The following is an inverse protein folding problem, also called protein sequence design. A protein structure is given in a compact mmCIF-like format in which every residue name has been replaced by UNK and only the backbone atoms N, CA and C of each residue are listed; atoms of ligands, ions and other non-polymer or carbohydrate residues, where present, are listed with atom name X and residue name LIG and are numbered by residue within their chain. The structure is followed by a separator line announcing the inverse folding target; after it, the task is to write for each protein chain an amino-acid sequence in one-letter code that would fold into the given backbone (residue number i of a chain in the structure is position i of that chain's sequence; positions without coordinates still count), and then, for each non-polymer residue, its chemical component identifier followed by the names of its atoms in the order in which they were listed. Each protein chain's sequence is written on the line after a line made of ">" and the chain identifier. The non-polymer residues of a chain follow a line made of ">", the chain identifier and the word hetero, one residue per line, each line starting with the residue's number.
data_IF_876839997173
#
_entry.id   IF_876839997173
#
_cell.length_a   1.000
_cell.length_b   1.000
_cell.length_c   1.000
_cell.angle_alpha   90.00
_cell.angle_beta   90.00
_cell.angle_gamma   90.00
#
_symmetry.space_group_name_H-M   'P 1'
#
loop_
_entity.id
_entity.type
_entity.pdbx_description
1 polymer ?
#
# COMPACT_ATOMS: atom_id res chain seq x y z
N UNK A 1 2.98 14.03 -12.89
CA UNK A 1 2.07 13.88 -12.20
C UNK A 1 2.91 14.99 -10.89
N UNK A 2 2.31 16.08 -10.04
CA UNK A 2 3.14 16.89 -9.11
C UNK A 2 2.66 15.86 -8.08
N UNK A 3 3.86 15.44 -7.24
CA UNK A 3 3.99 15.57 -6.16
C UNK A 3 3.81 16.50 -5.02
N UNK A 4 2.83 16.62 -3.81
CA UNK A 4 2.91 17.07 -2.66
C UNK A 4 3.20 16.89 -1.17
N UNK A 5 3.97 17.70 -0.56
CA UNK A 5 3.90 17.11 0.94
C UNK A 5 2.41 16.54 1.37
N UNK A 6 2.61 15.90 2.34
CA UNK A 6 1.81 15.02 3.48
C UNK A 6 2.17 14.72 4.26
N UNK A 7 1.15 15.30 5.44
CA UNK A 7 2.05 15.54 6.22
C UNK A 7 0.62 14.21 6.99
N UNK A 8 1.15 12.62 6.78
CA UNK A 8 0.50 11.44 7.50
C UNK A 8 1.32 11.58 8.67
N UNK A 9 0.97 11.06 9.56
CA UNK A 9 1.04 10.50 11.10
C UNK A 9 1.56 9.48 10.89
N UNK A 10 1.71 8.66 11.71
CA UNK A 10 2.39 7.32 12.37
C UNK A 10 0.80 6.77 12.68
N UNK A 11 0.18 7.68 13.36
CA UNK A 11 -1.20 6.79 14.16
C UNK A 11 -2.36 6.57 12.77
N UNK A 12 -2.07 7.48 11.99
CA UNK A 12 -3.04 7.58 10.37
C UNK A 12 -2.17 6.33 9.28
N UNK A 13 -1.33 6.55 9.33
CA UNK A 13 -0.62 5.45 8.37
C UNK A 13 -1.03 3.82 9.14
N UNK A 14 -1.05 4.01 10.73
CA UNK A 14 -1.58 2.65 10.74
C UNK A 14 -3.00 2.33 10.91
N UNK A 15 -3.56 3.33 10.75
CA UNK A 15 -5.07 2.87 10.60
C UNK A 15 -5.72 2.61 9.50
N UNK A 16 -4.64 3.35 8.91
CA UNK A 16 -4.48 2.97 7.21
C UNK A 16 -4.54 1.37 6.92
N UNK A 17 -3.33 0.59 7.40
CA UNK A 17 -2.78 -0.45 7.10
C UNK A 17 -4.19 -1.46 8.07
N UNK A 18 -4.86 -1.53 9.04
CA UNK A 18 -5.25 -1.59 9.62
C UNK A 18 -6.51 -1.87 9.17
N UNK A 19 -6.97 -0.96 8.61
CA UNK A 19 -8.68 -1.17 7.51
C UNK A 19 -8.43 -1.69 7.02
N UNK A 20 -7.40 -1.41 5.73
CA UNK A 20 -7.22 -2.58 4.83
C UNK A 20 -6.81 -4.24 5.04
N UNK A 21 -6.51 -4.40 5.77
CA UNK A 21 -5.59 -5.58 6.23
C UNK A 21 -6.95 -6.52 7.47
N UNK A 22 -6.99 -5.87 8.49
CA UNK A 22 -7.88 -6.56 9.30
C UNK A 22 -9.37 -5.95 8.79
N UNK A 23 -9.69 -5.09 8.94
CA UNK A 23 -11.13 -4.66 8.80
C UNK A 23 -11.84 -5.08 7.07
N UNK A 24 -10.62 -4.97 6.26
CA UNK A 24 -10.79 -5.30 5.00
C UNK A 24 -12.16 -4.15 3.66
N UNK A 25 -10.86 -2.78 3.65
CA UNK A 25 -11.77 -1.65 3.50
C UNK A 25 -10.64 -1.28 2.77
N UNK A 26 -11.27 -0.82 1.46
CA UNK A 26 -10.28 -0.28 0.69
C UNK A 26 -9.21 -1.56 0.17
N UNK A 27 -8.06 -0.78 -0.09
CA UNK A 27 -6.48 -1.56 -0.67
C UNK A 27 -5.79 -1.05 -0.52
N UNK A 28 -4.64 -1.71 0.09
CA UNK A 28 -3.38 -1.20 -0.42
C UNK A 28 -1.94 -1.85 -1.09
N UNK A 29 -1.69 -1.31 -1.69
CA UNK A 29 -0.34 -1.60 -2.39
C UNK A 29 0.79 -1.40 -2.03
N UNK A 30 1.92 -2.13 -2.20
CA UNK A 30 3.24 -1.49 -1.67
C UNK A 30 4.20 -2.31 -3.24
N UNK A 31 4.99 -1.50 -3.64
CA UNK A 31 5.63 -1.87 -4.71
C UNK A 31 7.29 -1.95 -4.20
N UNK A 32 7.53 -3.12 -4.74
CA UNK A 32 9.57 -2.97 -4.78
C UNK A 32 9.36 -1.82 -6.10
N UNK A 33 11.14 -1.57 -6.32
CA UNK A 33 11.60 -0.66 -7.14
C UNK A 33 11.83 -1.81 -8.47
N UNK A 34 11.72 -3.36 -8.62
CA UNK A 34 11.80 -4.32 -9.43
C UNK A 34 10.58 -4.95 -10.15
N UNK A 35 9.18 -4.09 -10.10
CA UNK A 35 8.40 -4.62 -10.77
C UNK A 35 7.59 -5.49 -9.74
N UNK A 36 7.41 -5.73 -8.81
CA UNK A 36 6.86 -6.96 -8.20
C UNK A 36 6.47 -5.77 -6.90
N UNK A 37 4.59 -6.17 -6.85
CA UNK A 37 4.04 -6.04 -5.51
C UNK A 37 3.26 -6.35 -5.04
N UNK A 38 3.08 -5.90 -3.65
CA UNK A 38 2.13 -6.70 -2.24
C UNK A 38 0.32 -6.15 -2.90
N UNK A 39 -0.61 -6.72 -2.78
CA UNK A 39 -1.70 -5.93 -2.61
C UNK A 39 -2.45 -6.58 -1.61
N UNK A 40 -3.24 -6.01 -0.84
CA UNK A 40 -4.71 -6.25 -0.13
C UNK A 40 -5.57 -5.36 -0.60
N UNK A 41 -6.94 -6.19 -1.07
CA UNK A 41 -8.14 -5.50 -1.44
C UNK A 41 -9.42 -6.45 -1.10
N UNK A 42 -9.96 -5.80 -0.27
CA UNK A 42 -11.32 -6.82 0.42
C UNK A 42 -10.75 -7.61 1.13
N UNK A 43 -9.69 -7.85 1.86
CA UNK A 43 -8.99 -9.00 2.89
C UNK A 43 -8.63 -10.10 1.25
N UNK A 44 -8.28 -10.06 0.43
CA UNK A 44 -7.50 -10.86 -1.12
C UNK A 44 -6.11 -10.42 -0.80
N UNK A 45 -5.30 -11.09 -0.50
CA UNK A 45 -3.96 -11.07 -0.32
C UNK A 45 -3.34 -11.47 -1.06
N UNK A 46 -2.39 -10.68 -2.17
CA UNK A 46 -2.13 -11.03 -3.50
C UNK A 46 -0.50 -10.19 -4.12
N UNK A 47 0.27 -11.63 -4.47
CA UNK A 47 1.56 -11.08 -5.25
C UNK A 47 1.80 -11.04 -6.36
N UNK A 48 2.06 -9.61 -7.27
CA UNK A 48 2.26 -9.82 -8.31
C UNK A 48 4.11 -9.44 -8.78
N UNK A 49 4.14 -10.08 -9.76
CA UNK A 49 6.07 -10.40 -10.05
C UNK A 49 5.78 -10.21 -11.45
N UNK A 50 6.02 -8.94 -12.42
CA UNK A 50 6.38 -9.09 -13.44
C UNK A 50 5.06 -9.46 -14.49
N UNK A 51 3.91 -8.90 -13.96
CA UNK A 51 2.57 -8.80 -14.21
C UNK A 51 1.81 -10.70 -14.04
N UNK A 52 2.55 -11.54 -13.45
CA UNK A 52 1.84 -12.36 -13.00
C UNK A 52 1.43 -12.61 -11.42
N UNK A 53 -0.10 -13.12 -11.34
CA UNK A 53 -0.72 -12.58 -10.32
C UNK A 53 -0.91 -13.63 -9.26
N UNK A 54 -0.32 -13.95 -8.00
CA UNK A 54 -0.69 -14.68 -7.24
C UNK A 54 -1.33 -14.78 -5.97
N UNK A 55 -2.52 -15.10 -5.47
CA UNK A 55 -3.33 -15.17 -4.45
C UNK A 55 -2.36 -15.92 -3.35
N UNK A 56 -2.47 -15.40 -1.93
CA UNK A 56 -2.31 -16.04 -1.00
C UNK A 56 -2.69 -16.11 0.51
N UNK A 57 -3.18 -17.21 0.50
CA UNK A 57 -4.14 -17.59 1.57
C UNK A 57 -3.14 -17.02 3.27
N UNK A 58 -3.65 -15.55 3.98
CA UNK A 58 -3.18 -15.74 4.77
C UNK A 58 -3.89 -14.98 5.95
N UNK A 59 -3.95 -15.45 7.46
CA UNK A 59 -4.41 -14.58 8.25
C UNK A 59 -4.95 -13.25 8.29
N UNK A 60 -5.51 -12.44 8.79
CA UNK A 60 -5.77 -11.10 8.68
C UNK A 60 -4.47 -10.22 9.24
N UNK A 61 -4.38 -10.86 10.56
CA UNK A 61 -3.70 -10.38 11.51
C UNK A 61 -1.61 -10.24 10.67
N UNK A 62 -1.81 -11.82 10.06
CA UNK A 62 -0.42 -11.58 8.79
C UNK A 62 -0.33 -10.91 7.82
N UNK A 63 -1.38 -10.64 7.20
CA UNK A 63 -1.40 -9.59 6.29
C UNK A 63 -1.38 -8.24 6.69
N UNK A 64 -1.67 -7.64 8.10
CA UNK A 64 -1.50 -6.65 9.06
C UNK A 64 0.60 -6.40 8.73
N UNK A 65 0.88 -7.39 9.56
CA UNK A 65 2.16 -7.72 9.81
C UNK A 65 2.81 -7.51 8.56
N UNK A 66 2.64 -8.23 7.19
CA UNK A 66 3.19 -7.97 6.35
C UNK A 66 3.39 -6.57 5.69
N UNK A 67 2.40 -6.11 5.77
CA UNK A 67 2.16 -4.49 5.16
C UNK A 67 3.04 -3.58 6.18
N UNK A 68 2.68 -3.96 7.17
CA UNK A 68 3.35 -2.82 7.98
C UNK A 68 5.04 -2.75 8.23
N UNK A 69 5.53 -4.18 7.73
CA UNK A 69 6.87 -4.04 7.20
C UNK A 69 7.16 -3.33 5.77
N UNK A 70 6.59 -4.00 4.82
CA UNK A 70 6.92 -3.43 3.51
C UNK A 70 6.34 -2.01 3.40
N UNK A 71 5.65 -1.34 4.16
CA UNK A 71 5.58 0.16 4.00
C UNK A 71 7.26 0.71 4.40
N UNK A 72 7.07 0.06 5.83
CA UNK A 72 8.30 0.80 6.74
C UNK A 72 10.00 0.40 5.78
N UNK A 73 9.66 -0.72 5.12
CA UNK A 73 10.98 -1.32 4.41
C UNK A 73 11.03 0.07 3.01
N UNK A 74 9.70 -0.30 2.44
CA UNK A 74 10.11 0.28 1.19
C UNK A 74 9.53 2.16 1.19
N UNK A 75 8.89 2.50 1.88
CA UNK A 75 8.82 3.54 1.51
C UNK A 75 8.16 3.99 0.88
N UNK A 76 7.26 3.51 0.51
CA UNK A 76 5.88 3.78 -0.50
C UNK A 76 4.54 2.84 -0.26
N UNK A 77 3.83 3.16 -0.80
CA UNK A 77 2.11 2.34 -0.68
C UNK A 77 1.36 3.32 -1.79
N UNK A 78 0.37 2.55 -2.16
CA UNK A 78 -0.97 3.00 -2.79
C UNK A 78 -1.84 2.97 -1.96
N UNK A 79 -3.05 3.83 -1.84
CA UNK A 79 -3.82 3.47 -1.14
C UNK A 79 -5.20 4.81 -2.08
N UNK A 80 -6.35 4.75 -2.11
CA UNK A 80 -7.51 5.81 -2.08
C UNK A 80 -7.36 6.55 -3.49
N UNK A 81 -6.85 5.99 -4.86
CA UNK A 81 -6.10 6.62 -5.81
C UNK A 81 -4.87 7.34 -5.57
N UNK A 82 -4.61 7.29 -4.61
CA UNK A 82 -3.26 7.98 -4.53
C UNK A 82 -1.62 7.45 -4.07
N UNK A 83 -0.91 7.42 -4.43
CA UNK A 83 0.71 6.79 -4.28
C UNK A 83 1.25 7.89 -3.39
N UNK A 84 2.01 7.21 -2.49
CA UNK A 84 2.50 7.33 -1.03
C UNK A 84 4.01 7.59 -1.19
N UNK A 85 4.88 8.29 -1.21
CA UNK A 85 6.38 8.22 -0.91
C UNK A 85 7.15 8.82 -0.23
N UNK A 86 7.63 8.48 1.14
CA UNK A 86 8.43 8.98 2.36
C UNK A 86 10.11 9.43 1.42
N UNK A 87 10.28 11.07 1.91
CA UNK A 87 11.01 11.21 1.25
C UNK A 87 11.79 12.49 2.22
N UNK A 88 12.87 12.90 2.26
CA UNK A 88 13.43 13.62 2.93
C UNK A 88 12.96 14.06 4.14
N UNK A 89 12.30 12.97 5.18
CA UNK A 89 11.61 13.42 6.40
C UNK A 89 10.14 13.68 6.33
N UNK A 90 9.76 13.58 4.71
CA UNK A 90 7.87 13.65 5.26
C UNK A 90 7.38 12.59 3.90
N UNK A 91 6.15 12.65 4.35
CA UNK A 91 5.56 12.15 3.32
C UNK A 91 5.21 12.57 2.44
N UNK A 92 5.36 12.41 0.81
CA UNK A 92 4.45 12.77 0.07
C UNK A 92 4.03 12.02 -0.84
N UNK A 93 2.57 13.04 -1.25
CA UNK A 93 1.66 12.09 -2.21
C UNK A 93 1.47 12.48 -3.55
N UNK A 94 0.88 11.29 -5.01
CA UNK A 94 0.61 12.28 -5.68
C UNK A 94 -0.99 11.07 -6.36
N UNK A 95 -1.55 12.37 -7.08
CA UNK A 95 -3.28 11.47 -7.08
C UNK A 95 -1.90 10.78 -8.42
N UNK A 96 -2.79 9.20 -8.56
CA UNK A 96 -2.74 8.12 -9.22
C UNK A 96 -3.96 8.41 -10.84
N UNK A 97 -3.58 8.45 -12.03
CA UNK A 97 -4.11 8.90 -12.90
C UNK A 97 -4.61 7.44 -12.96
N UNK A 98 -5.33 6.95 -12.16
CA UNK A 98 -6.62 5.58 -12.34
C UNK A 98 -7.11 5.46 -13.79
N UNK A 99 -6.86 5.84 -15.04
CA UNK A 99 -7.85 5.24 -16.06
C UNK A 99 -9.01 4.58 -15.38
N UNK A 100 -10.04 4.88 -15.26
CA UNK A 100 -11.12 4.13 -14.94
C UNK A 100 -11.43 2.81 -15.68
N UNK A 101 -11.31 1.51 -16.00
CA UNK A 101 -11.38 0.68 -16.42
C UNK A 101 -13.08 0.34 -16.52
#
# INVERSE_FOLDING_TARGET
>A
MRSEKYDLTKEELDKWIKDACLKAIGYLKVENYGGKYALVEKGIYTVVDRGHEVEHKKSREAIYSIFSRLINRYLNFERNGYSYHYNKGSWRRCKLNTVTK
#
